data_IF_303105850725
#
_entry.id   IF_303105850725
#
_cell.length_a   1.000
_cell.length_b   1.000
_cell.length_c   1.000
_cell.angle_alpha   90.00
_cell.angle_beta   90.00
_cell.angle_gamma   90.00
#
_symmetry.space_group_name_H-M   'P 1'
#
loop_
_entity.id
_entity.type
_entity.pdbx_description
1 polymer ?
#
# COMPACT_ATOMS: atom_id res chain seq x y z
N UNK A 1 -2.18 -14.92 -1.40
CA UNK A 1 -2.87 -15.71 -1.04
C UNK A 1 -4.55 -15.63 -1.16
N UNK A 2 -5.39 -14.90 -0.86
CA UNK A 2 -6.39 -15.18 -1.37
C UNK A 2 -6.74 -15.32 -2.82
N UNK A 3 -5.96 -14.71 -3.83
CA UNK A 3 -5.88 -14.93 -5.09
C UNK A 3 -5.86 -16.51 -5.14
N UNK A 4 -5.36 -17.25 -4.57
CA UNK A 4 -5.06 -18.89 -4.87
C UNK A 4 -6.38 -19.53 -4.38
N UNK A 5 -6.95 -19.28 -3.60
CA UNK A 5 -8.04 -19.09 -2.52
C UNK A 5 -9.19 -19.41 -4.27
N UNK A 6 -9.23 -18.15 -4.18
CA UNK A 6 -10.11 -17.84 -5.78
C UNK A 6 -9.63 -19.10 -6.98
N UNK A 7 -8.92 -19.09 -7.45
CA UNK A 7 -8.63 -20.26 -8.57
C UNK A 7 -8.62 -21.20 -8.31
N UNK A 8 -8.64 -21.74 -6.58
CA UNK A 8 -9.13 -23.00 -6.48
C UNK A 8 -10.73 -23.32 -6.70
N UNK A 9 -11.30 -22.19 -5.98
CA UNK A 9 -12.33 -22.16 -6.30
C UNK A 9 -12.97 -22.57 -7.53
N UNK A 10 -12.94 -21.47 -8.23
CA UNK A 10 -12.82 -21.27 -9.76
C UNK A 10 -12.55 -22.25 -10.54
N UNK A 11 -11.66 -23.38 -10.52
CA UNK A 11 -11.49 -24.59 -11.01
C UNK A 11 -12.29 -25.72 -10.32
N UNK A 12 -12.37 -25.69 -9.17
CA UNK A 12 -13.37 -26.95 -8.94
C UNK A 12 -14.72 -26.39 -9.04
N UNK A 13 -15.05 -25.64 -9.56
CA UNK A 13 -16.60 -25.19 -9.35
C UNK A 13 -17.10 -25.42 -11.32
N UNK A 14 -16.13 -26.03 -11.86
CA UNK A 14 -15.62 -26.06 -13.38
C UNK A 14 -15.98 -25.20 -13.97
N UNK A 15 -15.46 -23.84 -14.04
CA UNK A 15 -15.62 -22.52 -14.66
C UNK A 15 -16.75 -21.93 -14.36
N UNK A 16 -18.19 -22.48 -13.70
CA UNK A 16 -19.34 -21.73 -14.07
C UNK A 16 -19.09 -20.15 -13.12
N UNK A 17 -17.84 -20.18 -12.60
CA UNK A 17 -17.45 -18.38 -11.76
C UNK A 17 -17.07 -17.97 -13.11
N UNK A 18 -16.62 -18.76 -14.11
CA UNK A 18 -15.78 -17.48 -15.58
C UNK A 18 -16.60 -17.19 -16.19
N UNK A 19 -17.27 -15.82 -15.75
CA UNK A 19 -18.08 -14.56 -16.64
C UNK A 19 -17.42 -13.88 -17.03
N UNK A 20 -17.62 -13.15 -18.13
CA UNK A 20 -16.59 -11.76 -18.98
C UNK A 20 -16.94 -10.60 -18.08
N UNK A 21 -17.89 -10.85 -16.75
CA UNK A 21 -17.80 -9.64 -16.25
C UNK A 21 -16.33 -9.68 -15.31
N UNK A 22 -15.62 -11.15 -15.00
CA UNK A 22 -14.18 -10.97 -14.59
C UNK A 22 -13.16 -10.61 -15.04
N UNK A 23 -13.43 -10.21 -16.69
CA UNK A 23 -12.48 -9.62 -17.32
C UNK A 23 -12.80 -7.94 -17.93
N UNK A 24 -14.06 -7.92 -17.50
CA UNK A 24 -14.16 -6.81 -18.01
C UNK A 24 -14.26 -5.15 -16.88
N UNK A 25 -13.96 -4.10 -16.77
CA UNK A 25 -13.94 -3.53 -16.82
C UNK A 25 -12.73 -3.16 -14.86
N UNK A 26 -11.53 -2.39 -15.87
CA UNK A 26 -10.24 -1.86 -15.29
C UNK A 26 -11.21 -0.66 -14.09
N UNK A 27 -11.62 -0.62 -12.97
CA UNK A 27 -12.25 -0.44 -12.05
C UNK A 27 -11.35 0.68 -10.96
N UNK A 28 -10.56 0.17 -10.43
CA UNK A 28 -9.53 0.83 -9.35
C UNK A 28 -8.20 -0.25 -9.24
N UNK A 29 -7.16 0.86 -9.18
CA UNK A 29 -5.89 0.21 -8.49
C UNK A 29 -5.83 -0.70 -7.67
N UNK A 30 -4.60 -1.11 -7.31
CA UNK A 30 -4.12 -1.95 -6.20
C UNK A 30 -3.88 -0.89 -5.25
N UNK A 31 -3.43 0.34 -5.44
CA UNK A 31 -3.45 1.60 -4.45
C UNK A 31 -4.85 1.95 -4.15
N UNK A 32 -5.18 2.04 -4.61
CA UNK A 32 -6.61 2.67 -4.38
C UNK A 32 -7.33 1.57 -3.38
N UNK A 33 -7.22 0.02 -3.68
CA UNK A 33 -7.97 -0.68 -3.12
C UNK A 33 -7.47 -1.09 -1.37
N UNK A 34 -5.89 -0.86 -1.26
CA UNK A 34 -5.19 -0.80 -0.26
C UNK A 34 -5.38 0.29 0.69
N UNK A 35 -5.20 1.74 -0.10
CA UNK A 35 -5.91 3.02 1.01
C UNK A 35 -7.28 2.93 1.17
N UNK A 36 -8.58 2.48 0.32
CA UNK A 36 -9.93 2.25 1.02
C UNK A 36 -9.71 1.41 2.23
N UNK A 37 -8.61 0.19 2.99
CA UNK A 37 -8.49 -0.76 3.79
C UNK A 37 -7.76 0.27 4.75
N UNK A 38 -7.05 1.06 4.96
CA UNK A 38 -6.06 1.66 5.60
C UNK A 38 -6.57 3.47 5.97
N UNK A 39 -5.86 3.84 7.50
CA UNK A 39 -5.93 4.94 7.32
C UNK A 39 -4.54 5.79 6.09
N UNK A 40 -5.19 6.65 5.20
CA UNK A 40 -4.06 7.59 4.62
C UNK A 40 -3.14 8.16 5.12
N UNK A 41 -3.52 8.82 6.60
CA UNK A 41 -2.28 9.37 7.19
C UNK A 41 -2.01 8.60 8.23
N UNK A 42 -1.77 7.44 8.31
CA UNK A 42 -0.71 6.70 9.13
C UNK A 42 0.57 6.30 8.73
N UNK A 43 1.62 5.52 9.50
CA UNK A 43 2.66 5.70 9.24
C UNK A 43 2.89 4.37 8.18
N UNK A 44 1.97 3.34 8.47
CA UNK A 44 1.55 2.26 7.54
C UNK A 44 1.43 2.80 6.16
N UNK A 45 0.85 3.62 5.57
CA UNK A 45 0.07 3.92 4.43
C UNK A 45 1.37 4.76 3.91
N UNK A 46 1.95 5.80 4.34
CA UNK A 46 3.45 6.24 3.86
C UNK A 46 4.50 4.98 3.92
N UNK A 47 4.70 3.76 4.30
CA UNK A 47 5.84 3.16 4.49
C UNK A 47 4.94 2.23 2.67
N UNK A 48 3.65 1.85 3.03
CA UNK A 48 3.37 1.55 2.44
C UNK A 48 3.57 1.93 0.45
N UNK A 49 3.57 3.04 0.80
CA UNK A 49 3.56 4.38 -0.51
C UNK A 49 4.98 4.45 -0.69
N UNK A 50 5.81 4.49 -0.10
CA UNK A 50 7.16 4.57 -0.20
C UNK A 50 7.69 3.13 -0.75
N UNK A 51 7.20 1.89 -0.38
CA UNK A 51 7.57 1.19 -1.01
C UNK A 51 7.45 -0.02 -2.26
N UNK A 52 6.07 0.90 -2.36
CA UNK A 52 5.39 0.16 -3.78
C UNK A 52 5.33 1.52 -4.84
N UNK A 53 6.21 1.05 -6.17
CA UNK A 53 6.12 1.30 -7.41
C UNK A 53 5.10 1.29 -8.35
N UNK A 54 5.08 2.73 -8.87
CA UNK A 54 3.84 2.98 -10.02
C UNK A 54 3.19 2.04 -10.88
N UNK A 55 3.69 0.59 -10.50
CA UNK A 55 3.07 -0.79 -11.30
C UNK A 55 1.72 -0.97 -10.52
N UNK A 56 1.38 -0.58 -9.34
CA UNK A 56 0.42 -0.83 -8.41
C UNK A 56 -0.92 0.39 -8.65
N UNK A 57 -0.48 1.43 -9.66
CA UNK A 57 -1.42 2.50 -9.91
C UNK A 57 -1.79 1.97 -11.14
N UNK A 58 -2.08 1.22 -12.11
CA UNK A 58 -2.12 0.63 -13.00
C UNK A 58 -4.00 -0.17 -12.69
N UNK A 59 -4.67 0.21 -13.31
CA UNK A 59 -5.81 -0.59 -13.27
C UNK A 59 -6.23 -1.43 -12.84
N UNK A 60 -6.84 -2.44 -12.87
CA UNK A 60 -7.02 -3.97 -12.03
C UNK A 60 -8.26 -4.31 -12.64
N UNK A 61 -8.38 -5.81 -13.66
CA UNK A 61 -9.56 -6.65 -13.80
C UNK A 61 -9.99 -6.80 -12.19
N UNK A 62 -11.56 -7.29 -12.24
CA UNK A 62 -12.03 -7.63 -10.90
C UNK A 62 -11.55 -9.40 -10.60
N UNK A 63 -10.73 -9.69 -11.26
CA UNK A 63 -10.22 -10.96 -10.60
C UNK A 63 -9.15 -10.52 -9.63
N UNK A 64 -8.51 -9.79 -10.59
CA UNK A 64 -6.87 -8.59 -9.56
C UNK A 64 -7.57 -8.66 -7.95
N UNK A 65 -8.62 -8.24 -8.33
CA UNK A 65 -9.14 -7.43 -6.74
C UNK A 65 -9.09 -8.15 -5.51
N UNK A 66 -9.46 -9.79 -5.64
CA UNK A 66 -9.68 -10.65 -5.18
C UNK A 66 -8.45 -11.02 -4.34
N UNK A 67 -7.44 -10.30 -4.09
CA UNK A 67 -5.95 -9.93 -3.32
C UNK A 67 -6.77 -9.62 -2.12
N UNK A 68 -7.71 -8.90 -1.89
CA UNK A 68 -8.77 -8.66 -0.58
C UNK A 68 -9.96 -9.64 -0.83
N UNK A 69 -9.49 -10.62 0.29
CA UNK A 69 -10.37 -11.22 1.38
C UNK A 69 -12.48 -11.06 1.10
N UNK A 70 -12.40 -9.64 0.86
CA UNK A 70 -14.28 -9.42 1.07
C UNK A 70 -14.22 -9.07 -0.37
N UNK A 71 -13.80 -8.58 -1.42
CA UNK A 71 -13.94 -8.62 -2.51
C UNK A 71 -14.38 -10.07 -3.11
N UNK A 72 -13.48 -10.78 -2.75
CA UNK A 72 -13.79 -12.49 -3.04
C UNK A 72 -14.99 -12.94 -2.60
N UNK A 73 -15.47 -12.52 -1.24
CA UNK A 73 -16.72 -12.74 -1.09
C UNK A 73 -17.73 -12.00 -1.31
N UNK A 74 -17.57 -11.00 -1.30
CA UNK A 74 -18.94 -10.11 -2.11
C UNK A 74 -18.92 -10.97 -3.45
N UNK A 75 -18.38 -11.28 -4.16
CA UNK A 75 -18.27 -11.74 -5.87
C UNK A 75 -19.13 -12.89 -5.28
N UNK A 76 -18.46 -13.94 -4.52
CA UNK A 76 -19.23 -14.99 -4.28
C UNK A 76 -20.67 -15.19 -4.04
N UNK A 77 -21.09 -14.33 -3.09
CA UNK A 77 -22.36 -13.98 -2.30
C UNK A 77 -23.78 -13.52 -3.60
N UNK A 78 -22.71 -12.63 -4.95
CA UNK A 78 -23.10 -12.44 -5.91
C UNK A 78 -23.88 -13.35 -6.67
N UNK A 79 -23.04 -14.69 -6.96
CA UNK A 79 -23.48 -15.41 -7.54
C UNK A 79 -24.73 -16.21 -7.04
N UNK A 80 -25.46 -16.61 -7.80
CA UNK A 80 -26.97 -17.31 -7.35
C UNK A 80 -26.59 -18.60 -8.05
N UNK A 81 -25.68 -19.75 -7.26
CA UNK A 81 -25.79 -21.23 -7.63
C UNK A 81 -25.20 -21.48 -6.22
N UNK A 82 -24.70 -22.83 -6.68
CA UNK A 82 -24.34 -24.03 -5.46
C UNK A 82 -23.71 -23.14 -4.45
N UNK A 83 -23.52 -22.14 -4.00
CA UNK A 83 -23.11 -21.89 -2.38
C UNK A 83 -23.92 -22.42 -1.79
N UNK A 84 -23.84 -23.11 -0.75
CA UNK A 84 -25.52 -23.52 0.11
C UNK A 84 -25.24 -23.02 1.49
N UNK A 85 -23.99 -22.03 2.09
CA UNK A 85 -24.05 -21.55 3.42
C UNK A 85 -22.43 -21.01 3.59
N UNK A 86 -22.54 -19.39 3.87
CA UNK A 86 -21.76 -19.02 4.44
C UNK A 86 -21.57 -19.41 5.74
N UNK A 87 -20.52 -19.79 6.55
CA UNK A 87 -20.00 -20.31 7.90
C UNK A 87 -19.25 -19.60 8.50
N UNK A 88 -19.54 -18.10 9.75
CA UNK A 88 -18.47 -17.46 9.89
C UNK A 88 -18.06 -18.53 11.51
N UNK A 89 -17.24 -18.49 11.22
CA UNK A 89 -16.01 -19.64 12.02
C UNK A 89 -14.91 -18.55 13.04
N UNK A 90 -14.98 -17.34 12.95
CA UNK A 90 -14.73 -16.68 13.90
C UNK A 90 -14.83 -15.06 13.45
N UNK A 91 -15.56 -14.41 14.04
CA UNK A 91 -15.54 -12.63 14.32
C UNK A 91 -14.90 -12.22 15.62
N UNK A 92 -13.29 -11.90 15.09
CA UNK A 92 -13.25 -10.98 16.40
C UNK A 92 -14.18 -9.83 17.08
N UNK A 93 -14.00 -9.73 18.52
CA UNK A 93 -14.98 -8.97 18.80
C UNK A 93 -14.82 -7.79 18.89
N UNK A 94 -13.49 -7.28 18.68
CA UNK A 94 -13.06 -6.16 18.23
C UNK A 94 -11.81 -5.93 16.95
N UNK A 95 -12.35 -5.36 16.23
CA UNK A 95 -11.08 -4.39 15.55
C UNK A 95 -10.39 -3.69 16.21
N UNK A 96 -9.24 -4.22 16.59
CA UNK A 96 -8.35 -3.46 17.60
C UNK A 96 -7.87 -1.80 16.98
N UNK A 97 -8.90 -1.53 17.40
CA UNK A 97 -8.61 0.36 16.74
C UNK A 97 -7.13 0.71 17.47
N UNK A 98 -6.31 0.43 16.71
CA UNK A 98 -4.86 0.47 17.13
C UNK A 98 -5.21 2.46 16.70
N UNK A 99 -5.56 2.78 18.11
CA UNK A 99 -5.96 4.25 18.03
C UNK A 99 -4.50 4.89 18.09
N UNK A 100 -3.40 4.87 17.26
CA UNK A 100 -1.98 5.08 17.13
C UNK A 100 -2.18 6.65 17.74
N UNK A 101 -2.14 7.16 18.80
CA UNK A 101 -1.23 8.28 19.56
C UNK A 101 -0.53 8.65 19.29
N UNK A 102 0.48 8.70 18.16
CA UNK A 102 1.61 8.92 16.75
C UNK A 102 0.67 9.95 16.33
N UNK A 103 1.45 11.24 15.94
CA UNK A 103 1.06 12.12 15.07
C UNK A 103 1.32 11.52 13.80
N UNK A 104 0.45 12.32 13.09
CA UNK A 104 0.34 11.51 11.63
C UNK A 104 1.98 12.01 11.08
N UNK A 105 2.14 11.35 10.01
CA UNK A 105 3.29 11.46 9.20
C UNK A 105 3.61 13.07 8.69
N UNK A 106 2.41 13.20 8.32
CA UNK A 106 1.99 14.20 7.48
C UNK A 106 2.50 15.78 8.60
N UNK A 107 1.90 15.93 9.95
CA UNK A 107 2.38 16.48 10.80
C UNK A 107 3.84 16.31 11.38
N UNK A 108 4.22 15.55 11.63
CA UNK A 108 6.14 15.23 11.89
C UNK A 108 6.38 15.75 10.60
N UNK A 109 6.75 15.39 9.41
CA UNK A 109 7.58 16.17 8.25
C UNK A 109 7.40 17.41 8.13
N UNK A 110 5.84 17.73 8.80
CA UNK A 110 5.82 19.56 8.00
C UNK A 110 6.94 20.14 9.51
N UNK A 111 6.54 19.58 10.87
CA UNK A 111 7.49 19.57 11.95
C UNK A 111 8.84 20.23 11.60
N UNK A 112 9.24 19.10 11.25
CA UNK A 112 10.60 18.62 10.65
C UNK A 112 11.30 19.52 9.73
N UNK A 113 10.12 19.69 8.84
CA UNK A 113 10.30 20.51 7.67
C UNK A 113 10.75 22.24 8.12
N UNK A 114 10.16 22.58 8.91
CA UNK A 114 10.07 24.07 9.48
C UNK A 114 11.40 24.09 10.04
N UNK A 115 11.73 23.13 10.71
CA UNK A 115 12.68 23.26 11.97
C UNK A 115 14.11 23.53 11.16
N UNK A 116 14.20 22.52 9.99
CA UNK A 116 15.21 22.60 8.75
C UNK A 116 15.57 23.65 8.18
N UNK A 117 14.37 24.35 8.02
CA UNK A 117 14.01 25.48 7.14
C UNK A 117 14.59 26.82 7.99
N UNK A 118 14.23 27.06 9.50
CA UNK A 118 14.62 27.88 10.63
C UNK A 118 15.77 27.68 10.69
N UNK A 119 16.31 26.37 10.98
CA UNK A 119 18.10 26.46 10.91
C UNK A 119 18.81 26.67 9.60
N UNK A 120 18.60 26.58 8.69
CA UNK A 120 19.38 26.69 7.46
C UNK A 120 19.21 28.16 7.17
N UNK A 121 17.62 29.26 7.53
CA UNK A 121 17.78 30.37 7.36
C UNK A 121 18.84 31.17 8.57
N UNK A 122 18.49 30.54 9.80
CA UNK A 122 19.69 30.82 11.19
C UNK A 122 21.09 31.02 10.80
N UNK A 123 21.42 30.15 10.12
CA UNK A 123 22.77 29.59 9.63
C UNK A 123 23.40 30.25 8.60
N UNK A 124 22.27 30.66 7.46
CA UNK A 124 22.36 31.77 6.37
C UNK A 124 22.79 33.22 7.12
N UNK A 125 22.15 33.50 7.55
CA UNK A 125 22.27 35.02 8.70
C UNK A 125 23.56 35.28 9.18
N UNK A 126 24.03 34.16 9.90
CA UNK A 126 25.60 34.26 10.36
C UNK A 126 26.68 33.80 9.81
N UNK A 127 26.40 33.24 8.16
CA UNK A 127 27.65 33.08 7.48
C UNK A 127 27.66 31.76 7.83
N UNK A 128 27.11 30.58 8.46
CA UNK A 128 27.53 29.71 8.89
C UNK A 128 27.44 28.66 8.25
N UNK A 129 27.48 27.11 7.82
CA UNK A 129 27.53 26.11 7.17
C UNK A 129 27.42 25.37 8.84
N UNK A 130 26.24 23.93 8.32
CA UNK A 130 25.96 23.43 9.40
C UNK A 130 26.22 22.10 8.76
N UNK A 131 27.54 21.43 8.63
CA UNK A 131 27.49 20.22 7.79
C UNK A 131 26.87 18.74 8.64
N UNK A 132 26.71 18.93 9.85
CA UNK A 132 26.05 18.08 10.61
C UNK A 132 24.76 17.55 10.17
N UNK A 133 23.96 19.03 10.05
CA UNK A 133 22.67 18.84 9.36
C UNK A 133 22.32 18.34 7.82
N UNK A 134 23.78 18.76 6.91
CA UNK A 134 23.45 18.11 6.09
C UNK A 134 23.51 16.78 5.70
N UNK A 135 24.54 16.32 6.30
CA UNK A 135 25.16 14.86 6.11
C UNK A 135 23.96 14.46 6.52
N UNK A 136 23.54 14.66 7.68
CA UNK A 136 22.09 13.60 8.83
C UNK A 136 21.16 13.94 7.34
N UNK A 137 20.82 14.70 6.21
CA UNK A 137 19.61 14.69 5.79
C UNK A 137 19.80 13.73 4.59
N UNK A 138 21.53 13.86 4.05
CA UNK A 138 21.80 12.95 2.96
C UNK A 138 21.98 11.57 3.72
N UNK A 139 22.62 11.06 4.62
CA UNK A 139 22.88 9.81 5.15
C UNK A 139 21.20 9.57 5.35
N UNK A 140 20.13 10.22 5.74
CA UNK A 140 18.96 9.54 5.64
C UNK A 140 17.89 9.50 4.11
N UNK A 141 18.13 10.19 3.42
CA UNK A 141 17.82 10.19 2.07
C UNK A 141 18.31 8.73 1.37
N UNK A 142 19.61 9.36 1.09
CA UNK A 142 20.43 7.89 0.65
C UNK A 142 20.26 6.44 1.24
N UNK A 143 19.76 6.78 2.80
CA UNK A 143 19.68 5.45 3.19
C UNK A 143 18.07 4.80 2.27
N UNK A 144 17.02 5.36 2.53
CA UNK A 144 15.92 5.50 1.62
C UNK A 144 16.26 5.05 0.18
N UNK A 145 16.90 5.89 -0.42
CA UNK A 145 17.17 5.45 -1.77
C UNK A 145 17.74 4.23 -1.62
N UNK A 146 18.80 3.65 -1.03
CA UNK A 146 19.27 2.24 -1.06
C UNK A 146 18.38 1.14 -0.98
N UNK A 147 17.44 1.74 -0.28
CA UNK A 147 16.16 0.58 0.22
C UNK A 147 15.31 0.54 -1.06
N UNK A 148 15.01 1.53 -1.89
CA UNK A 148 14.13 1.43 -2.98
C UNK A 148 14.78 0.74 -3.65
N UNK A 149 16.64 0.91 -3.88
CA UNK A 149 16.89 0.17 -5.13
C UNK A 149 17.18 -1.52 -4.81
N UNK A 150 17.40 -1.91 -3.84
CA UNK A 150 17.04 -2.94 -3.28
C UNK A 150 16.09 -3.50 -3.32
N UNK A 151 15.19 -3.21 -2.95
CA UNK A 151 13.59 -3.73 -3.91
C UNK A 151 13.39 -3.85 -5.10
N UNK A 152 13.81 -2.91 -5.61
CA UNK A 152 14.15 -2.75 -7.33
C UNK A 152 14.52 -3.71 -8.23
N UNK A 153 15.65 -3.85 -7.56
CA UNK A 153 17.00 -5.25 -8.44
C UNK A 153 16.65 -5.92 -7.79
N UNK A 154 16.63 -6.63 -6.13
CA UNK A 154 17.13 -8.01 -5.65
C UNK A 154 15.81 -8.51 -4.93
N UNK A 155 14.55 -7.86 -5.09
CA UNK A 155 13.66 -8.37 -4.45
C UNK A 155 12.84 -8.61 -5.56
N UNK A 156 12.38 -10.16 -5.41
CA UNK A 156 11.18 -10.84 -6.38
C UNK A 156 9.59 -9.89 -6.01
N UNK A 157 9.64 -9.18 -5.64
CA UNK A 157 8.43 -7.80 -5.50
C UNK A 157 7.69 -7.99 -6.52
N UNK A 158 7.23 -8.36 -7.23
CA UNK A 158 6.72 -7.53 -8.53
C UNK A 158 6.43 -6.16 -8.31
N UNK A 159 5.18 -5.71 -6.80
CA UNK A 159 5.04 -4.45 -6.79
C UNK A 159 5.84 -3.41 -6.40
N UNK A 160 7.33 -3.75 -6.19
CA UNK A 160 7.88 -2.89 -5.81
C UNK A 160 8.84 -2.16 -7.11
N UNK A 161 8.88 -2.56 -8.14
CA UNK A 161 9.28 -2.36 -9.21
C UNK A 161 8.51 -1.20 -10.10
N UNK A 162 9.33 -0.38 -10.50
CA UNK A 162 9.17 0.77 -11.17
C UNK A 162 8.85 1.32 -10.11
N UNK A 163 9.68 2.16 -8.96
CA UNK A 163 9.22 2.87 -7.94
C UNK A 163 10.11 4.21 -8.43
N UNK A 164 9.45 5.31 -8.47
CA UNK A 164 9.77 6.38 -9.00
C UNK A 164 9.67 7.61 -8.15
N UNK A 165 9.73 7.29 -6.62
CA UNK A 165 9.18 8.12 -5.65
C UNK A 165 10.37 8.90 -5.34
N UNK A 166 11.80 9.12 -6.07
CA UNK A 166 12.87 9.10 -5.48
C UNK A 166 13.60 9.38 -6.84
N UNK A 167 13.23 9.69 -8.00
CA UNK A 167 13.72 9.74 -9.25
C UNK A 167 12.99 11.35 -9.59
#
# INVERSE_FOLDING_TARGET
>A
CTTRAADIVIDKTNNKFRDEKLESEDILSFRELIHGKINENSWAALGIDLCLGAIIDKKIKTRETFFLPENLMNYLDLYEGDIIKRNIIYRPESAISYRENIPSPLLINLILSLIIVAVTIFNFKRNKWNKSLDTLIFLISGSIGVLIIYLWFFSNHFAGAQNFNFL
#
